data_IF_461202923417
#
_entry.id   IF_461202923417
#
_cell.length_a   1.000
_cell.length_b   1.000
_cell.length_c   1.000
_cell.angle_alpha   90.00
_cell.angle_beta   90.00
_cell.angle_gamma   90.00
#
_symmetry.space_group_name_H-M   'P 1'
#
loop_
_entity.id
_entity.type
_entity.pdbx_description
1 polymer ?
#
# COMPACT_ATOMS: atom_id res chain seq x y z
N UNK A 1 -24.89 38.48 22.00
CA UNK A 1 -24.38 39.25 20.94
C UNK A 1 -24.03 37.89 20.86
N UNK A 2 -23.85 37.43 19.51
CA UNK A 2 -23.48 36.18 18.93
C UNK A 2 -22.95 36.94 17.45
N UNK A 3 -21.80 36.30 17.02
CA UNK A 3 -20.60 36.70 16.21
C UNK A 3 -20.42 35.28 15.51
N UNK A 4 -20.24 35.19 14.08
CA UNK A 4 -19.72 33.90 13.21
C UNK A 4 -18.23 34.42 13.29
N UNK A 5 -17.68 33.06 13.18
CA UNK A 5 -16.52 32.94 13.52
C UNK A 5 -16.20 31.49 12.44
N UNK A 6 -15.68 31.68 11.34
CA UNK A 6 -15.41 30.24 10.64
C UNK A 6 -14.54 29.62 11.01
N UNK A 7 -15.19 28.36 10.71
CA UNK A 7 -14.36 27.30 11.51
C UNK A 7 -14.21 26.07 10.06
N UNK A 8 -12.57 26.03 10.02
CA UNK A 8 -12.12 25.15 9.07
C UNK A 8 -11.56 24.08 9.58
N UNK A 9 -12.24 22.56 9.56
CA UNK A 9 -11.95 21.32 9.63
C UNK A 9 -11.05 20.80 8.52
N UNK A 10 -10.06 20.04 8.78
CA UNK A 10 -8.87 19.53 7.75
C UNK A 10 -9.22 18.12 8.40
N UNK A 11 -10.28 17.61 7.32
CA UNK A 11 -10.42 16.19 7.03
C UNK A 11 -9.07 15.99 5.47
N UNK A 12 -8.40 15.70 6.42
CA UNK A 12 -7.00 14.34 5.62
C UNK A 12 -7.73 13.48 4.83
N UNK A 13 -7.34 12.95 3.92
CA UNK A 13 -7.36 11.56 3.36
C UNK A 13 -6.51 10.79 3.59
N UNK A 14 -6.61 9.53 4.04
CA UNK A 14 -5.80 8.65 4.48
C UNK A 14 -4.93 7.89 3.20
N UNK A 15 -4.35 8.07 2.65
CA UNK A 15 -3.76 7.05 1.53
C UNK A 15 -3.49 6.40 1.87
N UNK A 16 -3.54 5.08 1.71
CA UNK A 16 -3.33 3.28 1.34
C UNK A 16 -2.68 2.58 -0.05
N UNK A 17 -1.77 2.88 -0.19
CA UNK A 17 -0.79 2.00 -1.13
C UNK A 17 -0.74 0.71 -1.11
N UNK A 18 -1.86 0.11 -2.60
CA UNK A 18 -2.53 -0.64 -2.86
C UNK A 18 -1.71 -1.66 -4.11
N UNK A 19 -0.38 -1.07 -4.15
CA UNK A 19 0.75 -2.05 -5.26
C UNK A 19 1.33 -2.91 -4.65
N UNK A 20 1.38 -3.54 -3.59
CA UNK A 20 1.81 -4.86 -2.63
C UNK A 20 0.81 -5.29 -2.58
N UNK A 21 0.03 -5.31 -3.29
CA UNK A 21 -0.51 -6.97 -3.58
C UNK A 21 -0.49 -7.61 -5.01
N UNK A 22 -0.56 -9.18 -4.29
CA UNK A 22 -0.57 -10.22 -5.34
C UNK A 22 -1.12 -10.44 -6.18
N UNK A 23 -2.83 -9.98 -6.09
CA UNK A 23 -4.14 -10.04 -7.11
C UNK A 23 -3.83 -8.83 -7.62
N UNK A 24 -3.81 -7.83 -6.82
CA UNK A 24 -4.08 -6.14 -7.66
C UNK A 24 -2.79 -6.12 -8.44
N UNK A 25 -1.25 -6.53 -8.21
CA UNK A 25 -0.42 -6.19 -8.86
C UNK A 25 0.15 -6.89 -9.61
N UNK A 26 0.28 -6.73 -10.77
CA UNK A 26 1.21 -8.41 -11.91
C UNK A 26 3.15 -7.90 -11.28
N UNK A 27 3.48 -7.23 -11.57
CA UNK A 27 5.06 -7.04 -10.92
C UNK A 27 5.05 -7.14 -9.65
N UNK A 28 4.38 -6.71 -8.37
CA UNK A 28 4.60 -7.10 -7.72
C UNK A 28 4.03 -8.59 -6.73
N UNK A 29 3.59 -9.65 -7.51
CA UNK A 29 2.71 -10.64 -7.66
C UNK A 29 4.24 -11.58 -8.46
N UNK A 30 4.93 -11.13 -9.77
CA UNK A 30 5.95 -11.37 -9.86
C UNK A 30 7.04 -11.36 -9.46
N UNK A 31 7.70 -10.17 -8.66
CA UNK A 31 8.88 -10.32 -7.50
C UNK A 31 8.54 -11.10 -6.90
N UNK A 32 7.40 -10.87 -6.28
CA UNK A 32 7.07 -11.86 -4.62
C UNK A 32 7.57 -13.67 -5.10
N UNK A 33 6.80 -14.03 -6.19
CA UNK A 33 6.83 -15.63 -6.67
C UNK A 33 8.55 -16.13 -7.16
N UNK A 34 8.50 -15.29 -7.48
CA UNK A 34 10.51 -15.18 -7.77
C UNK A 34 11.70 -14.89 -6.49
N UNK A 35 10.73 -14.88 -5.28
CA UNK A 35 11.79 -14.34 -4.45
C UNK A 35 12.90 -13.13 -4.48
N UNK A 36 12.25 -12.10 -4.84
CA UNK A 36 12.31 -10.98 -5.58
C UNK A 36 12.71 -9.59 -4.21
N UNK A 37 12.88 -10.03 -3.13
CA UNK A 37 12.46 -9.31 -2.01
C UNK A 37 12.59 -8.31 -2.10
N UNK A 38 14.15 -7.62 -2.46
CA UNK A 38 14.58 -6.28 -2.96
C UNK A 38 13.67 -5.23 -3.77
N UNK A 39 12.79 -5.86 -4.60
CA UNK A 39 12.37 -5.40 -5.73
C UNK A 39 10.98 -5.02 -5.06
N UNK A 40 10.43 -6.23 -4.57
CA UNK A 40 8.99 -5.94 -3.15
C UNK A 40 9.00 -4.61 -2.28
N UNK A 41 10.58 -4.64 -2.27
CA UNK A 41 10.47 -2.91 -0.80
C UNK A 41 11.02 -1.79 -1.64
N UNK A 42 11.55 -2.11 -2.60
CA UNK A 42 11.22 -0.97 -3.49
C UNK A 42 10.29 -0.17 -3.60
N UNK A 43 9.34 -1.49 -4.55
CA UNK A 43 8.00 -0.87 -4.74
C UNK A 43 7.14 -0.74 -2.92
N UNK A 44 7.26 -1.09 -2.18
CA UNK A 44 6.42 -0.48 -1.18
C UNK A 44 7.38 0.97 -0.64
N UNK A 45 8.84 0.91 -1.11
CA UNK A 45 9.24 2.78 -0.96
C UNK A 45 8.60 3.71 -1.75
N UNK A 46 8.58 3.14 -2.87
CA UNK A 46 8.20 3.93 -4.03
C UNK A 46 6.55 4.54 -3.47
N UNK A 47 5.80 3.44 -3.50
CA UNK A 47 4.80 4.33 -2.96
C UNK A 47 4.55 5.24 -1.34
N UNK A 48 5.39 4.98 -0.33
CA UNK A 48 5.50 5.72 0.49
C UNK A 48 6.27 7.50 0.02
N UNK A 49 7.31 7.38 -1.45
CA UNK A 49 7.61 8.35 -1.92
C UNK A 49 6.61 9.08 -2.86
N UNK A 50 5.83 8.53 -3.13
CA UNK A 50 4.86 9.07 -3.69
C UNK A 50 3.41 9.47 -3.05
N UNK A 51 3.80 9.57 -1.49
CA UNK A 51 2.38 9.81 -0.65
C UNK A 51 1.57 9.34 0.14
N UNK A 52 1.88 7.57 -0.37
CA UNK A 52 0.77 6.60 0.91
C UNK A 52 1.57 7.02 2.27
N UNK A 53 0.36 6.99 2.78
CA UNK A 53 0.50 6.88 4.43
C UNK A 53 0.69 5.14 4.88
N UNK A 54 0.29 4.51 4.81
CA UNK A 54 0.27 3.10 5.08
C UNK A 54 -0.02 2.36 3.57
N UNK A 55 0.66 0.87 3.75
CA UNK A 55 0.44 -0.19 2.81
C UNK A 55 -0.03 -0.97 3.19
N UNK A 56 -1.49 -1.27 2.31
CA UNK A 56 -1.67 -3.10 2.18
C UNK A 56 -0.90 -3.78 1.46
N UNK A 57 -0.65 -4.72 1.80
CA UNK A 57 0.19 -6.33 2.12
C UNK A 57 -1.02 -7.41 1.83
N UNK A 58 -0.40 -7.53 0.90
CA UNK A 58 -1.17 -9.22 0.41
C UNK A 58 -0.68 -9.78 -0.58
N UNK A 59 -0.19 -10.99 -0.02
CA UNK A 59 1.06 -12.14 -0.45
C UNK A 59 -0.29 -13.35 -1.26
N UNK A 60 -1.32 -13.36 -0.50
CA UNK A 60 -2.27 -14.64 -0.67
C UNK A 60 -2.48 -14.64 -2.11
N UNK A 61 -2.05 -15.32 -3.54
CA UNK A 61 -1.99 -15.71 -4.31
C UNK A 61 -2.55 -17.16 -4.87
N UNK A 62 -3.70 -17.38 -5.57
CA UNK A 62 -4.52 -19.01 -6.07
C UNK A 62 -3.58 -19.80 -6.12
N UNK A 63 -3.31 -20.98 -5.58
CA UNK A 63 -2.45 -21.82 -5.77
C UNK A 63 -1.16 -22.27 -5.45
N UNK A 64 -0.99 -21.19 -4.43
CA UNK A 64 0.20 -21.61 -3.77
C UNK A 64 -0.16 -21.33 -1.90
N UNK A 65 1.25 -21.80 -1.26
CA UNK A 65 1.06 -21.71 0.20
C UNK A 65 1.22 -20.18 0.60
N UNK A 66 0.67 -19.43 1.26
CA UNK A 66 0.98 -17.79 1.40
C UNK A 66 1.85 -18.21 2.99
N UNK A 67 1.75 -18.90 3.58
CA UNK A 67 2.79 -18.84 4.98
C UNK A 67 3.68 -18.72 4.43
N UNK A 68 4.81 -19.00 3.64
CA UNK A 68 6.45 -19.15 3.56
C UNK A 68 6.67 -17.68 2.90
N UNK A 69 5.42 -16.74 2.34
CA UNK A 69 5.58 -15.48 1.40
C UNK A 69 5.39 -14.24 2.45
N UNK A 70 4.95 -14.53 3.80
CA UNK A 70 4.23 -13.67 5.14
C UNK A 70 5.52 -13.74 5.97
#
# INVERSE_FOLDING_TARGET
>A
LYQTVPFRQDTSYMAIGERTNANGSKKFREAMLEARWDDCVEMARDQIREGAHMLDLCVDYVGRDGVADM
#
